data_IF_371581721750
#
_entry.id   IF_371581721750
#
_cell.length_a   1.000
_cell.length_b   1.000
_cell.length_c   1.000
_cell.angle_alpha   90.00
_cell.angle_beta   90.00
_cell.angle_gamma   90.00
#
_symmetry.space_group_name_H-M   'P 1'
#
loop_
_entity.id
_entity.type
_entity.pdbx_description
1 polymer ?
#
# COMPACT_ATOMS: atom_id res chain seq x y z
N UNK A 1 -1.96 8.54 -27.84
CA UNK A 1 -0.52 8.26 -27.21
C UNK A 1 -0.41 6.80 -26.74
N UNK A 2 0.42 5.91 -26.71
CA UNK A 2 0.95 4.40 -26.71
C UNK A 2 1.62 4.19 -25.63
N UNK A 3 1.61 3.07 -24.73
CA UNK A 3 2.16 2.44 -23.81
C UNK A 3 2.08 0.88 -23.72
N UNK A 4 3.63 0.85 -23.92
CA UNK A 4 3.65 -0.52 -23.51
C UNK A 4 3.62 -1.09 -22.21
N UNK A 5 2.85 -2.28 -21.57
CA UNK A 5 2.34 -2.49 -20.03
C UNK A 5 2.90 -3.82 -20.39
N UNK A 6 4.41 -3.85 -19.16
CA UNK A 6 4.92 -4.81 -18.92
C UNK A 6 4.47 -5.62 -17.82
N UNK A 7 4.02 -6.91 -17.56
CA UNK A 7 4.05 -7.71 -16.25
C UNK A 7 5.23 -8.55 -16.13
N UNK A 8 6.40 -8.47 -14.93
CA UNK A 8 7.52 -9.08 -14.90
C UNK A 8 8.41 -8.09 -15.84
N UNK A 9 9.11 -9.09 -17.12
CA UNK A 9 9.37 -8.82 -18.30
C UNK A 9 9.01 -9.04 -19.60
N UNK A 10 7.57 -9.04 -19.57
CA UNK A 10 6.69 -9.74 -20.75
C UNK A 10 5.79 -8.89 -21.17
N UNK A 11 5.81 -8.45 -22.02
CA UNK A 11 4.96 -7.55 -22.73
C UNK A 11 3.41 -7.95 -22.59
N UNK A 12 2.58 -7.61 -21.75
CA UNK A 12 1.54 -8.25 -21.65
C UNK A 12 0.16 -7.24 -22.09
N UNK A 13 0.43 -5.98 -22.88
CA UNK A 13 -0.50 -5.30 -23.76
C UNK A 13 -0.50 -4.22 -23.66
N UNK A 14 -0.93 -3.85 -24.50
CA UNK A 14 -1.16 -1.59 -24.62
C UNK A 14 -1.85 -1.09 -23.74
N UNK A 15 -1.26 0.13 -23.81
CA UNK A 15 -2.59 0.88 -23.09
C UNK A 15 -3.05 2.35 -23.89
N UNK A 16 -3.60 2.78 -24.67
CA UNK A 16 -3.64 3.87 -25.29
C UNK A 16 -5.04 4.84 -24.94
N UNK A 17 -4.54 6.46 -25.70
CA UNK A 17 -5.43 7.50 -25.45
C UNK A 17 -6.08 7.28 -26.88
N UNK A 18 -7.71 7.67 -26.45
CA UNK A 18 -8.00 7.80 -28.21
C UNK A 18 -9.02 9.11 -27.99
N UNK A 19 -9.16 9.75 -28.94
CA UNK A 19 -10.29 11.29 -28.43
C UNK A 19 -11.99 11.09 -28.52
N UNK A 20 -12.16 9.53 -28.60
CA UNK A 20 -13.80 9.13 -28.60
C UNK A 20 -14.17 8.14 -28.05
N UNK A 21 -12.60 7.48 -27.48
CA UNK A 21 -13.23 6.50 -26.56
C UNK A 21 -12.17 6.64 -24.92
N UNK A 22 -11.65 7.73 -24.79
CA UNK A 22 -10.50 7.72 -23.53
C UNK A 22 -9.57 7.21 -23.52
N UNK A 23 -9.28 6.36 -22.41
CA UNK A 23 -8.16 5.44 -22.37
C UNK A 23 -8.17 4.11 -22.15
N UNK A 24 -8.03 3.41 -22.95
CA UNK A 24 -8.48 1.55 -23.58
C UNK A 24 -6.97 0.61 -23.56
N UNK A 25 -7.51 -0.50 -22.64
CA UNK A 25 -6.39 -1.04 -22.59
C UNK A 25 -6.89 -2.29 -23.30
N UNK A 26 -5.84 -3.23 -24.28
CA UNK A 26 -6.09 -4.25 -24.82
C UNK A 26 -4.90 -5.20 -24.62
N UNK A 27 -4.73 -6.51 -23.77
CA UNK A 27 -3.74 -7.43 -23.66
C UNK A 27 -2.93 -7.81 -25.30
N UNK A 28 -1.72 -7.91 -25.21
CA UNK A 28 -0.98 -8.66 -26.24
C UNK A 28 -1.27 -10.07 -26.94
N UNK A 29 -1.70 -10.20 -28.35
CA UNK A 29 -2.31 -11.21 -28.54
C UNK A 29 -1.06 -12.88 -28.22
N UNK A 30 0.04 -12.70 -28.30
CA UNK A 30 0.90 -13.63 -27.76
C UNK A 30 0.56 -13.95 -26.53
N UNK A 31 0.63 -12.74 -25.47
CA UNK A 31 0.18 -13.32 -23.98
C UNK A 31 -0.78 -13.99 -23.63
N UNK A 32 -1.59 -13.43 -24.27
CA UNK A 32 -3.15 -14.84 -23.97
C UNK A 32 -3.46 -15.39 -24.67
N UNK A 33 -2.43 -15.43 -25.51
CA UNK A 33 -2.32 -17.30 -26.13
C UNK A 33 -1.26 -18.18 -25.38
N UNK A 34 -0.43 -17.14 -24.79
CA UNK A 34 0.22 -18.12 -23.73
C UNK A 34 -0.05 -18.52 -22.38
N UNK A 35 -1.41 -18.30 -22.38
CA UNK A 35 -1.85 -18.14 -20.77
C UNK A 35 -0.95 -16.90 -19.98
N UNK A 36 -0.70 -15.79 -19.87
CA UNK A 36 -0.32 -14.52 -19.53
C UNK A 36 -1.02 -14.63 -18.03
N UNK A 37 -0.82 -14.09 -16.87
CA UNK A 37 -1.07 -13.93 -15.97
C UNK A 37 -1.56 -12.71 -16.13
N UNK A 38 -3.22 -12.59 -15.51
CA UNK A 38 -3.99 -11.10 -15.47
C UNK A 38 -2.99 -10.47 -15.03
N UNK A 39 -3.35 -8.63 -15.40
CA UNK A 39 -3.20 -7.49 -14.46
C UNK A 39 -3.23 -7.57 -13.29
N UNK A 40 -4.67 -7.59 -13.51
CA UNK A 40 -5.30 -7.62 -11.98
C UNK A 40 -6.71 -8.51 -12.22
N UNK A 41 -7.45 -8.88 -11.32
CA UNK A 41 -8.89 -9.82 -10.90
C UNK A 41 -9.80 -9.10 -11.75
N UNK A 42 -9.66 -7.50 -11.82
CA UNK A 42 -10.95 -6.95 -12.63
C UNK A 42 -10.70 -6.69 -14.02
N UNK A 43 -9.43 -7.02 -14.34
CA UNK A 43 -8.92 -7.07 -15.80
C UNK A 43 -8.53 -8.62 -16.14
N UNK A 44 -9.26 -9.24 -16.35
CA UNK A 44 -8.86 -10.76 -16.24
C UNK A 44 -8.38 -11.24 -18.16
N UNK A 45 -7.52 -12.15 -18.09
CA UNK A 45 -6.95 -12.87 -19.54
C UNK A 45 -8.19 -12.52 -20.90
N UNK A 46 -7.88 -11.18 -22.04
CA UNK A 46 -9.36 -11.62 -22.98
C UNK A 46 -8.24 -10.75 -24.22
N UNK A 47 -9.02 -11.20 -25.32
CA UNK A 47 -8.57 -10.57 -26.73
C UNK A 47 -8.88 -8.91 -26.57
N UNK A 48 -10.63 -8.50 -26.40
CA UNK A 48 -11.05 -7.77 -26.27
C UNK A 48 -10.75 -6.51 -25.65
N UNK A 49 -10.65 -5.48 -26.07
CA UNK A 49 -10.60 -4.10 -25.31
C UNK A 49 -11.10 -3.71 -24.07
N UNK A 50 -10.38 -3.08 -23.06
CA UNK A 50 -11.13 -3.17 -22.34
C UNK A 50 -11.41 -1.74 -22.13
N UNK A 51 -12.68 -0.94 -21.75
CA UNK A 51 -12.99 0.81 -21.96
C UNK A 51 -12.23 0.85 -20.92
N UNK A 52 -12.32 2.54 -21.01
CA UNK A 52 -12.21 3.35 -19.54
C UNK A 52 -12.59 2.98 -18.58
N UNK A 53 -13.92 2.83 -18.55
CA UNK A 53 -14.37 2.62 -17.07
C UNK A 53 -13.87 1.41 -16.29
N UNK A 54 -13.37 0.29 -17.04
CA UNK A 54 -12.71 -0.78 -17.00
C UNK A 54 -11.67 -1.07 -16.38
N UNK A 55 -10.96 -0.32 -17.24
CA UNK A 55 -8.78 -0.17 -17.20
C UNK A 55 -9.04 0.68 -16.07
N UNK A 56 -8.95 2.09 -15.97
CA UNK A 56 -9.30 3.12 -15.39
C UNK A 56 -8.53 2.94 -13.74
N UNK A 57 -9.81 1.54 -13.31
CA UNK A 57 -9.47 1.64 -11.83
C UNK A 57 -8.06 1.03 -11.21
N UNK A 58 -7.83 -0.09 -12.16
CA UNK A 58 -6.38 -0.33 -12.30
C UNK A 58 -5.14 0.55 -11.82
N UNK A 59 -4.96 1.62 -13.16
CA UNK A 59 -4.33 2.25 -13.72
C UNK A 59 -4.08 3.62 -12.83
N UNK A 60 -5.37 3.76 -12.78
CA UNK A 60 -5.44 5.67 -11.56
C UNK A 60 -4.56 4.88 -10.43
N UNK A 61 -4.88 3.60 -9.88
CA UNK A 61 -4.55 2.71 -8.36
C UNK A 61 -3.05 2.80 -8.07
N UNK A 62 -2.72 2.34 -9.53
CA UNK A 62 -0.99 2.50 -9.11
C UNK A 62 -0.15 4.01 -9.20
N UNK A 63 -1.06 5.09 -8.91
CA UNK A 63 -0.45 6.76 -9.13
C UNK A 63 -0.64 7.38 -7.86
N UNK A 64 0.21 8.22 -7.44
CA UNK A 64 0.29 9.46 -6.40
C UNK A 64 -1.56 9.71 -6.74
N UNK A 65 -1.80 10.01 -5.39
CA UNK A 65 -3.22 11.18 -4.73
C UNK A 65 -3.02 12.46 -4.40
N UNK A 66 -4.30 13.18 -4.48
CA UNK A 66 -4.40 13.90 -3.59
C UNK A 66 -3.20 15.38 -3.86
N UNK A 67 -3.09 16.16 -2.85
CA UNK A 67 -2.19 17.00 -2.82
C UNK A 67 -0.65 16.74 -3.59
N UNK A 68 -0.18 15.12 -3.41
CA UNK A 68 0.99 15.18 -4.49
C UNK A 68 1.05 14.67 -5.39
N UNK A 69 -0.52 14.23 -6.41
CA UNK A 69 -0.73 14.44 -7.58
C UNK A 69 -0.51 15.70 -8.21
N UNK A 70 -1.22 16.78 -7.44
CA UNK A 70 -0.96 18.24 -8.43
C UNK A 70 0.30 18.69 -7.92
N UNK A 71 1.00 18.50 -7.14
CA UNK A 71 2.39 19.10 -6.86
C UNK A 71 3.16 18.47 -8.21
N UNK A 72 2.70 17.04 -8.24
CA UNK A 72 3.67 16.34 -9.70
C UNK A 72 3.19 16.97 -10.90
N UNK A 73 1.91 17.26 -11.46
CA UNK A 73 1.49 17.76 -12.24
C UNK A 73 1.91 19.32 -12.52
N UNK A 74 1.76 20.18 -11.35
CA UNK A 74 2.75 20.99 -11.67
C UNK A 74 4.05 20.91 -12.10
N UNK A 75 4.84 20.22 -11.66
CA UNK A 75 6.38 20.19 -11.91
C UNK A 75 6.76 19.32 -12.78
N UNK A 76 5.22 18.46 -13.46
CA UNK A 76 6.46 18.12 -15.22
C UNK A 76 4.69 19.25 -16.30
N UNK A 77 4.33 19.84 -15.98
CA UNK A 77 3.01 20.62 -16.88
C UNK A 77 2.10 19.55 -17.43
N UNK A 78 1.71 18.51 -16.77
CA UNK A 78 0.81 17.70 -16.99
C UNK A 78 -0.29 17.92 -16.56
N UNK A 79 -1.80 17.81 -17.40
CA UNK A 79 -2.88 17.82 -16.71
C UNK A 79 -3.10 16.22 -15.33
N UNK A 80 -3.55 16.75 -14.24
CA UNK A 80 -3.86 16.06 -13.43
C UNK A 80 -4.93 14.46 -13.52
N UNK A 81 -5.81 15.27 -14.77
CA UNK A 81 -6.99 13.92 -15.43
C UNK A 81 -6.07 13.01 -16.26
N UNK A 82 -4.71 13.31 -16.58
CA UNK A 82 -4.04 12.40 -18.02
C UNK A 82 -3.13 10.86 -17.22
N UNK A 83 -3.84 9.80 -16.49
CA UNK A 83 -3.30 8.53 -16.04
C UNK A 83 -2.10 8.70 -17.38
N UNK A 84 -2.23 8.33 -18.59
CA UNK A 84 -1.43 8.09 -19.06
C UNK A 84 0.16 8.39 -19.14
N UNK A 85 -0.59 9.71 -19.09
CA UNK A 85 1.00 10.99 -18.81
C UNK A 85 1.33 10.40 -17.59
N UNK A 86 0.64 10.61 -16.74
CA UNK A 86 1.48 9.70 -15.50
C UNK A 86 2.09 8.64 -15.14
N UNK A 87 1.60 7.60 -15.90
CA UNK A 87 2.12 6.33 -16.22
C UNK A 87 3.45 6.51 -17.36
N UNK A 88 3.65 7.35 -17.90
CA UNK A 88 4.61 7.93 -19.03
C UNK A 88 5.48 7.98 -18.45
N UNK A 89 5.55 9.38 -17.21
CA UNK A 89 6.56 9.82 -16.14
C UNK A 89 7.53 9.11 -15.44
N UNK A 90 6.12 8.51 -14.88
CA UNK A 90 6.49 7.76 -13.36
C UNK A 90 6.10 6.11 -13.14
N UNK A 91 5.67 5.00 -14.40
CA UNK A 91 5.34 4.24 -14.41
C UNK A 91 6.86 2.77 -14.71
N UNK A 92 7.86 3.36 -14.37
CA UNK A 92 8.57 2.60 -14.80
C UNK A 92 9.05 1.38 -13.70
N UNK A 93 8.88 2.17 -12.13
CA UNK A 93 9.00 1.17 -10.95
C UNK A 93 7.40 1.48 -9.62
N UNK A 94 6.71 0.59 -10.11
CA UNK A 94 5.14 0.91 -9.66
C UNK A 94 5.07 -0.29 -8.58
N UNK A 95 3.67 -0.65 -7.43
CA UNK A 95 3.53 -1.19 -6.66
C UNK A 95 3.12 -2.37 -7.55
N UNK A 96 4.02 -3.40 -7.18
CA UNK A 96 3.85 -4.65 -7.61
C UNK A 96 5.02 -5.14 -8.89
N UNK A 97 4.71 -5.47 -10.29
CA UNK A 97 5.43 -6.29 -10.96
C UNK A 97 5.57 -5.58 -12.12
N UNK A 98 4.71 -4.72 -12.46
CA UNK A 98 3.74 -3.84 -13.73
C UNK A 98 4.73 -2.86 -13.94
N UNK A 99 5.20 -2.59 -14.89
CA UNK A 99 6.14 -1.38 -15.90
C UNK A 99 5.60 -0.26 -17.16
N UNK A 100 5.64 0.36 -17.47
CA UNK A 100 5.07 1.44 -18.14
C UNK A 100 6.09 2.05 -19.01
N UNK A 101 6.27 1.59 -20.58
CA UNK A 101 7.46 2.14 -21.59
C UNK A 101 6.48 2.86 -22.58
N UNK A 102 6.88 3.65 -23.22
CA UNK A 102 6.89 4.06 -24.39
C UNK A 102 7.56 3.26 -25.72
N UNK A 103 6.52 3.38 -26.51
CA UNK A 103 6.29 2.12 -27.85
C UNK A 103 7.70 2.77 -28.68
N UNK A 104 7.81 4.14 -28.51
CA UNK A 104 9.29 4.91 -29.41
C UNK A 104 10.53 4.46 -28.60
N UNK A 105 10.14 4.29 -27.40
CA UNK A 105 11.79 4.07 -26.78
C UNK A 105 12.49 2.46 -26.72
N UNK A 106 12.94 2.09 -27.95
CA UNK A 106 13.36 0.37 -28.03
C UNK A 106 14.22 -0.07 -27.44
N UNK A 107 15.26 0.66 -26.62
CA UNK A 107 16.18 0.68 -25.66
C UNK A 107 15.71 0.23 -24.03
N UNK A 108 14.67 0.93 -23.59
CA UNK A 108 14.22 0.93 -22.17
C UNK A 108 12.75 0.07 -22.09
N UNK A 109 13.45 -1.31 -22.09
CA UNK A 109 12.49 -2.62 -21.52
C UNK A 109 12.69 -2.92 -20.15
N UNK A 110 11.73 -3.68 -19.37
CA UNK A 110 12.50 -3.91 -18.07
C UNK A 110 13.74 -4.94 -18.40
N UNK A 111 14.45 -5.07 -17.47
CA UNK A 111 15.38 -6.21 -17.62
C UNK A 111 15.35 -7.29 -16.30
N UNK A 112 15.49 -8.89 -16.99
CA UNK A 112 14.72 -9.88 -16.20
C UNK A 112 15.86 -9.85 -15.15
N UNK A 113 16.71 -9.22 -14.83
CA UNK A 113 17.19 -9.61 -13.11
C UNK A 113 18.29 -8.01 -13.18
N UNK A 114 17.50 -7.51 -12.26
CA UNK A 114 17.91 -5.90 -11.90
C UNK A 114 19.05 -6.48 -10.90
N UNK A 115 20.17 -6.25 -11.19
CA UNK A 115 21.49 -6.59 -10.66
C UNK A 115 21.80 -5.42 -9.50
N UNK A 116 21.87 -5.72 -8.38
CA UNK A 116 22.97 -4.70 -7.38
C UNK A 116 23.83 -3.91 -7.79
N UNK A 117 23.94 -3.33 -8.65
CA UNK A 117 25.23 -2.86 -9.63
C UNK A 117 25.35 -0.93 -9.59
N UNK A 118 26.10 -0.23 -9.60
CA UNK A 118 26.21 1.63 -10.05
C UNK A 118 25.49 1.46 -11.14
N UNK A 119 25.42 0.59 -11.99
CA UNK A 119 24.38 1.32 -13.05
C UNK A 119 23.26 1.74 -12.81
N UNK A 120 22.32 0.28 -12.26
CA UNK A 120 21.08 0.24 -12.08
C UNK A 120 20.63 1.63 -10.34
N UNK A 121 21.86 1.68 -9.58
CA UNK A 121 21.98 2.05 -8.36
C UNK A 121 22.59 2.99 -8.15
N UNK A 122 22.60 4.39 -6.99
CA UNK A 122 23.33 5.55 -6.65
C UNK A 122 23.52 5.36 -5.42
N UNK A 123 24.77 5.11 -4.89
CA UNK A 123 24.65 4.99 -3.41
C UNK A 123 24.15 6.65 -2.85
N UNK A 124 23.82 6.47 -1.64
CA UNK A 124 23.74 7.48 -0.87
C UNK A 124 24.29 8.02 0.26
N UNK A 125 25.45 8.95 1.05
CA UNK A 125 25.83 8.97 2.11
C UNK A 125 24.93 9.56 2.86
N UNK A 126 24.98 9.39 4.16
CA UNK A 126 23.97 10.23 5.45
C UNK A 126 23.62 11.81 5.03
N UNK A 127 24.78 12.43 4.68
CA UNK A 127 24.32 13.68 4.24
C UNK A 127 23.45 13.58 3.28
N UNK A 128 23.78 12.82 1.89
CA UNK A 128 23.02 13.32 0.61
C UNK A 128 21.53 12.62 1.17
N UNK A 129 21.07 11.26 2.19
CA UNK A 129 19.61 10.47 2.56
C UNK A 129 19.29 11.99 2.95
N UNK A 130 20.12 12.49 3.84
CA UNK A 130 19.33 13.97 4.64
C UNK A 130 18.31 14.96 3.69
N UNK A 131 19.43 15.00 2.85
CA UNK A 131 19.36 16.58 2.10
C UNK A 131 17.98 16.05 0.84
N UNK A 132 18.16 14.46 0.47
CA UNK A 132 17.18 13.79 -0.56
C UNK A 132 15.87 13.91 0.40
N UNK A 133 15.53 13.39 1.62
CA UNK A 133 14.71 13.53 2.22
C UNK A 133 13.95 14.47 2.76
N UNK A 134 14.79 16.05 3.23
CA UNK A 134 14.61 17.24 3.39
C UNK A 134 13.59 17.93 1.74
N UNK A 135 14.78 17.89 0.93
CA UNK A 135 14.00 17.96 -0.18
C UNK A 135 13.12 17.30 -1.42
N UNK A 136 12.63 16.45 -1.04
CA UNK A 136 11.66 15.60 -1.36
C UNK A 136 9.91 16.34 -1.30
N UNK A 137 10.28 17.01 -0.04
CA UNK A 137 8.78 17.62 0.15
C UNK A 137 8.65 18.79 -0.60
N UNK A 138 9.64 19.40 -1.36
CA UNK A 138 9.71 20.37 -2.44
C UNK A 138 9.58 19.79 -3.76
N UNK A 139 10.13 18.74 -3.87
CA UNK A 139 10.17 17.83 -5.15
C UNK A 139 10.08 16.67 -4.98
N UNK A 140 8.44 16.20 -5.39
CA UNK A 140 7.49 15.41 -5.14
C UNK A 140 8.25 14.13 -5.75
N UNK A 141 8.57 12.54 -5.40
CA UNK A 141 9.20 11.94 -6.37
C UNK A 141 10.29 12.25 -6.97
N UNK A 142 11.13 13.05 -6.44
CA UNK A 142 12.33 13.53 -6.93
C UNK A 142 12.95 14.04 -8.33
N UNK A 143 11.32 14.01 -8.99
CA UNK A 143 11.52 14.63 -11.08
C UNK A 143 12.43 15.41 -11.14
N UNK A 144 13.52 15.15 -12.25
CA UNK A 144 14.27 16.29 -12.55
C UNK A 144 15.26 15.40 -12.89
N UNK A 145 15.87 13.68 -12.77
CA UNK A 145 16.20 13.06 -13.16
C UNK A 145 15.38 12.16 -14.72
N UNK A 146 16.22 12.48 -15.76
CA UNK A 146 15.22 11.42 -17.05
C UNK A 146 14.92 9.86 -16.23
N UNK A 147 16.33 9.57 -15.51
CA UNK A 147 16.27 8.23 -14.74
C UNK A 147 15.62 7.68 -14.07
N UNK A 148 14.72 8.72 -13.33
CA UNK A 148 13.71 8.49 -11.84
C UNK A 148 12.78 8.21 -12.02
N UNK A 149 11.85 6.78 -12.15
CA UNK A 149 10.38 7.28 -12.61
C UNK A 149 9.76 5.98 -11.65
N UNK A 150 9.62 6.62 -10.30
CA UNK A 150 9.23 5.99 -9.53
C UNK A 150 7.56 6.53 -8.76
N UNK A 151 6.56 5.17 -8.91
CA UNK A 151 5.14 5.22 -8.57
C UNK A 151 5.23 4.48 -7.62
N UNK A 152 4.35 5.69 -6.59
CA UNK A 152 3.99 4.77 -4.98
C UNK A 152 2.53 5.22 -5.14
N UNK A 153 1.38 4.52 -4.73
CA UNK A 153 0.03 4.85 -4.66
C UNK A 153 -0.28 5.63 -3.28
N UNK A 154 -1.32 6.01 -2.82
CA UNK A 154 -1.80 7.12 -1.90
C UNK A 154 -1.40 8.55 -2.06
N UNK A 155 -1.91 8.93 -1.05
CA UNK A 155 -2.14 10.60 -0.90
C UNK A 155 -0.81 11.08 0.44
N UNK A 156 -0.23 10.25 1.35
CA UNK A 156 0.98 10.49 1.95
C UNK A 156 2.44 10.35 1.24
N UNK A 157 3.40 11.77 1.80
CA UNK A 157 4.58 11.70 1.15
C UNK A 157 5.33 10.35 1.59
N UNK A 158 5.92 9.74 0.88
CA UNK A 158 6.42 8.78 0.53
C UNK A 158 7.76 8.87 -0.44
N UNK A 159 8.76 8.41 -0.07
CA UNK A 159 9.97 8.02 -0.87
C UNK A 159 10.64 6.37 -1.08
N UNK A 160 10.69 6.05 -2.36
CA UNK A 160 11.29 4.43 -2.37
C UNK A 160 12.67 4.53 -2.43
N UNK A 161 13.43 3.58 -1.86
CA UNK A 161 14.80 3.50 -2.13
C UNK A 161 15.30 2.21 -1.62
N UNK A 162 16.83 1.78 -2.17
CA UNK A 162 16.85 0.27 -2.21
C UNK A 162 18.17 0.20 -0.88
N UNK A 163 17.50 -0.88 -0.23
CA UNK A 163 18.62 -0.90 1.43
C UNK A 163 19.61 -1.95 0.54
N UNK A 164 20.72 -1.97 0.92
CA UNK A 164 22.03 -3.25 0.60
C UNK A 164 22.99 -3.16 0.80
N UNK A 165 23.86 -4.16 1.72
CA UNK A 165 25.52 -3.53 1.87
C UNK A 165 25.58 -2.50 2.86
N UNK A 166 24.57 -2.75 3.26
CA UNK A 166 24.36 -1.21 4.45
C UNK A 166 24.47 0.13 3.77
N UNK A 167 23.73 0.33 2.84
CA UNK A 167 24.07 1.72 1.77
C UNK A 167 22.61 1.68 1.54
N UNK A 168 22.11 2.99 1.55
CA UNK A 168 21.14 3.08 1.07
C UNK A 168 21.36 3.81 -0.89
N UNK A 169 20.46 3.29 -1.92
CA UNK A 169 20.78 3.75 -2.80
C UNK A 169 19.18 4.33 -3.88
N UNK A 170 19.43 5.31 -4.01
CA UNK A 170 18.30 5.80 -5.37
C UNK A 170 18.26 5.10 -6.95
N UNK A 171 17.15 3.90 -7.29
CA UNK A 171 17.44 3.35 -8.10
C UNK A 171 16.82 4.11 -8.91
N UNK A 172 17.46 3.75 -10.67
CA UNK A 172 17.65 4.46 -11.74
C UNK A 172 17.29 3.49 -12.92
N UNK A 173 16.07 4.12 -13.97
CA UNK A 173 16.32 3.25 -14.85
C UNK A 173 14.74 2.42 -14.64
N UNK A 174 14.28 2.97 -13.62
CA UNK A 174 12.93 1.92 -13.65
C UNK A 174 13.47 0.45 -12.19
N UNK A 175 14.63 0.15 -11.96
CA UNK A 175 15.07 -0.50 -10.94
C UNK A 175 14.60 -0.34 -9.97
N UNK A 176 14.34 -1.67 -9.21
CA UNK A 176 13.43 -1.73 -7.79
C UNK A 176 13.74 -1.05 -6.55
N UNK A 177 13.27 -0.64 -5.59
CA UNK A 177 13.34 -0.09 -4.26
C UNK A 177 13.12 -1.15 -4.12
N UNK A 178 13.53 -1.66 -2.55
CA UNK A 178 13.11 -2.38 -1.26
C UNK A 178 12.79 -2.07 0.07
N UNK A 179 12.42 -0.45 0.00
CA UNK A 179 11.41 0.14 0.98
C UNK A 179 11.13 1.53 1.21
N UNK A 180 10.09 1.25 1.63
CA UNK A 180 9.20 3.01 1.60
C UNK A 180 9.58 3.92 2.70
N UNK A 181 10.14 5.10 2.32
CA UNK A 181 10.49 5.75 3.50
C UNK A 181 9.76 6.85 3.75
N UNK A 182 8.88 6.94 5.27
CA UNK A 182 8.11 8.36 5.57
C UNK A 182 8.51 9.04 6.47
N UNK A 183 8.88 10.33 5.80
CA UNK A 183 9.38 11.27 6.96
C UNK A 183 8.23 11.93 7.84
N UNK A 184 8.64 12.42 8.89
CA UNK A 184 7.74 13.24 10.01
C UNK A 184 7.40 14.35 9.23
N UNK A 185 5.84 14.62 9.28
CA UNK A 185 5.58 16.08 9.57
C UNK A 185 6.08 17.03 10.12
N UNK A 186 6.19 17.98 9.46
CA UNK A 186 5.92 19.55 10.85
C UNK A 186 4.61 20.07 10.90
N UNK A 187 3.93 19.42 11.28
CA UNK A 187 2.76 20.09 11.24
C UNK A 187 1.40 19.14 12.90
N UNK A 188 0.57 19.20 12.92
CA UNK A 188 -0.27 18.29 13.71
C UNK A 188 -0.06 17.04 13.74
N UNK A 189 0.91 16.33 12.84
CA UNK A 189 0.78 14.73 12.88
C UNK A 189 2.46 14.58 12.88
N UNK A 190 3.48 15.80 13.58
CA UNK A 190 4.57 15.22 14.00
C UNK A 190 4.80 13.88 14.74
N UNK A 191 4.03 13.38 14.67
CA UNK A 191 4.63 12.06 15.69
C UNK A 191 3.95 10.68 14.74
N UNK A 192 3.54 11.34 13.37
CA UNK A 192 2.97 10.14 12.66
C UNK A 192 3.73 8.88 12.76
N UNK A 193 5.35 8.88 12.22
CA UNK A 193 6.31 7.77 12.27
C UNK A 193 6.04 7.35 13.00
N UNK A 194 6.18 7.95 14.44
CA UNK A 194 6.49 7.06 15.36
C UNK A 194 5.05 6.34 15.68
N UNK A 195 3.89 6.79 15.43
CA UNK A 195 2.60 6.49 15.67
C UNK A 195 2.31 5.11 14.79
N UNK A 196 2.63 5.15 13.33
CA UNK A 196 2.96 4.17 12.51
C UNK A 196 3.63 2.79 12.81
N UNK A 197 5.15 3.36 13.01
CA UNK A 197 6.21 2.50 13.83
C UNK A 197 5.80 1.44 15.22
N UNK A 198 4.75 2.13 16.00
CA UNK A 198 4.28 1.65 16.80
C UNK A 198 3.47 0.82 16.74
N UNK A 199 2.32 1.09 15.69
CA UNK A 199 0.93 -0.02 15.46
C UNK A 199 1.51 -1.23 14.95
N UNK A 200 2.94 -0.71 13.74
CA UNK A 200 3.12 -1.91 13.04
C UNK A 200 4.31 -2.94 13.96
N UNK A 201 4.94 -2.37 15.08
CA UNK A 201 5.18 -3.18 15.74
C UNK A 201 4.32 -3.95 16.91
N UNK A 202 3.50 -3.14 17.35
CA UNK A 202 2.02 -3.95 18.26
C UNK A 202 1.55 -5.32 16.89
N UNK A 203 1.14 -4.61 16.14
CA UNK A 203 0.21 -6.04 14.99
C UNK A 203 1.17 -7.25 14.97
N UNK A 204 2.88 -6.74 15.44
CA UNK A 204 3.83 -8.04 14.73
C UNK A 204 3.70 -8.84 16.14
N UNK A 205 3.97 -8.08 17.19
CA UNK A 205 3.94 -9.00 18.33
C UNK A 205 2.52 -9.39 18.45
N UNK A 206 1.57 -9.06 17.93
CA UNK A 206 0.43 -9.61 17.75
C UNK A 206 0.03 -11.45 16.99
N UNK A 207 1.38 -11.16 16.15
CA UNK A 207 1.49 -12.15 15.22
C UNK A 207 0.32 -11.89 13.61
N UNK A 208 -0.08 -10.42 13.62
CA UNK A 208 -0.30 -10.06 12.36
C UNK A 208 0.74 -10.22 10.99
N UNK A 209 0.52 -10.75 9.70
CA UNK A 209 1.91 -10.37 9.23
C UNK A 209 2.02 -9.02 8.59
N UNK A 210 3.02 -8.29 9.08
CA UNK A 210 3.03 -7.62 8.85
C UNK A 210 4.50 -6.84 7.86
N UNK A 211 5.20 -6.16 7.26
CA UNK A 211 6.68 -5.91 6.88
C UNK A 211 7.58 -5.70 7.74
N UNK A 212 8.40 -5.94 7.99
CA UNK A 212 9.76 -5.53 8.65
C UNK A 212 9.73 -3.92 8.58
N UNK A 213 9.67 -3.12 9.49
CA UNK A 213 10.20 -1.86 9.97
C UNK A 213 10.66 -1.14 10.89
N UNK A 214 11.65 0.01 10.68
CA UNK A 214 12.36 0.51 11.55
C UNK A 214 12.04 2.16 11.73
N UNK A 215 12.56 2.80 12.72
CA UNK A 215 12.71 4.18 12.80
C UNK A 215 14.12 4.84 12.28
N UNK A 216 14.13 5.51 11.56
CA UNK A 216 15.47 6.38 11.33
C UNK A 216 15.11 7.55 11.57
N UNK A 217 16.40 7.98 12.80
CA UNK A 217 17.09 9.60 12.78
C UNK A 217 18.00 10.19 11.72
N UNK A 218 17.72 10.86 11.36
CA UNK A 218 18.16 11.92 10.60
C UNK A 218 18.04 13.24 11.11
N UNK A 219 19.00 14.16 12.01
CA UNK A 219 19.33 15.21 12.35
C UNK A 219 18.16 15.02 13.52
N UNK A 220 17.32 16.29 12.38
CA UNK A 220 16.16 16.32 12.97
C UNK A 220 14.89 16.15 12.38
N UNK A 221 14.95 14.71 12.23
CA UNK A 221 13.87 14.63 11.06
C UNK A 221 13.92 13.27 11.50
N UNK A 222 12.61 12.44 11.68
CA UNK A 222 12.46 11.02 12.14
C UNK A 222 11.73 10.25 10.82
N UNK A 223 11.87 9.12 10.11
CA UNK A 223 11.66 8.74 9.11
C UNK A 223 11.28 7.27 9.30
N UNK A 224 9.84 7.23 9.43
CA UNK A 224 9.32 5.68 9.39
C UNK A 224 9.52 5.22 8.17
N UNK A 225 10.27 3.67 8.34
CA UNK A 225 11.17 2.65 6.93
C UNK A 225 10.45 1.45 7.19
N UNK A 226 9.66 1.37 5.78
CA UNK A 226 8.89 -0.17 6.08
C UNK A 226 9.92 -1.01 4.53
N UNK A 227 10.48 -2.17 5.09
CA UNK A 227 10.53 -3.04 3.93
C UNK A 227 8.99 -3.18 2.69
N UNK A 228 9.48 -3.39 1.52
CA UNK A 228 8.59 -3.86 0.39
C UNK A 228 8.47 -5.34 0.45
N UNK A 229 7.41 -5.86 0.69
CA UNK A 229 6.54 -6.92 0.53
C UNK A 229 6.70 -7.22 -0.80
N UNK A 230 6.49 -6.59 -1.43
CA UNK A 230 6.40 -6.76 -2.91
C UNK A 230 7.85 -6.99 -3.55
N UNK A 231 8.59 -6.79 -2.78
CA UNK A 231 10.29 -6.97 -3.43
C UNK A 231 10.81 -7.93 -2.50
N UNK A 232 11.84 -9.24 -3.31
CA UNK A 232 12.48 -10.04 -2.82
C UNK A 232 13.99 -10.08 -3.05
N UNK A 233 14.62 -9.38 -2.11
CA UNK A 233 16.10 -9.33 -2.22
C UNK A 233 16.92 -10.91 -2.34
N UNK A 234 17.83 -11.18 -2.97
CA UNK A 234 18.38 -12.33 -3.67
C UNK A 234 19.83 -11.64 -3.52
N UNK A 235 20.26 -11.28 -2.30
CA UNK A 235 22.22 -10.19 -1.95
C UNK A 235 23.22 -11.67 -2.68
N UNK A 236 22.70 -13.26 -2.49
CA UNK A 236 23.74 -14.30 -2.88
C UNK A 236 23.90 -13.71 -4.80
N UNK A 237 22.63 -14.23 -5.38
CA UNK A 237 22.66 -13.94 -6.79
C UNK A 237 22.58 -11.67 -6.79
N UNK A 238 22.68 -11.13 -5.98
CA UNK A 238 23.18 -9.48 -5.97
C UNK A 238 22.22 -9.52 -7.01
N UNK A 239 20.51 -9.59 -6.94
CA UNK A 239 19.12 -9.24 -7.75
C UNK A 239 18.08 -8.81 -6.66
N UNK A 240 17.07 -8.26 -6.73
CA UNK A 240 15.87 -8.35 -6.39
C UNK A 240 14.81 -8.80 -7.54
N UNK A 241 14.23 -9.53 -6.76
CA UNK A 241 12.68 -10.06 -7.47
C UNK A 241 11.41 -9.49 -7.33
N UNK A 242 10.84 -9.14 -8.19
CA UNK A 242 8.98 -8.49 -7.92
C UNK A 242 8.01 -9.01 -7.76
N UNK A 243 7.55 -8.92 -6.76
CA UNK A 243 6.41 -9.86 -6.60
C UNK A 243 4.77 -9.02 -7.22
N UNK A 244 4.05 -9.72 -7.62
CA UNK A 244 2.76 -8.72 -8.86
C UNK A 244 1.84 -9.03 -7.13
N UNK A 245 1.36 -7.67 -7.28
CA UNK A 245 0.41 -7.33 -6.36
C UNK A 245 -0.51 -6.08 -6.84
N UNK A 246 -2.21 -6.25 -6.01
CA UNK A 246 -2.87 -5.27 -6.36
C UNK A 246 -3.78 -4.55 -5.29
N UNK A 247 -4.33 -3.42 -4.54
CA UNK A 247 -5.03 -3.12 -3.94
C UNK A 247 -6.29 -3.54 -3.92
N UNK A 248 -6.89 -4.13 -2.66
CA UNK A 248 -8.95 -4.31 -3.10
C UNK A 248 -9.96 -3.85 -3.92
N UNK A 249 -9.25 -1.92 -4.02
CA UNK A 249 -10.20 -1.12 -5.16
C UNK A 249 -9.48 -1.41 -6.39
N UNK A 250 -8.37 -1.54 -6.99
CA UNK A 250 -7.84 -2.29 -8.15
C UNK A 250 -8.72 -4.10 -8.25
N UNK A 251 -8.96 -4.71 -7.61
CA UNK A 251 -9.23 -6.28 -7.74
C UNK A 251 -10.82 -6.24 -7.80
N UNK A 252 -11.61 -4.97 -7.24
CA UNK A 252 -12.95 -4.68 -7.32
C UNK A 252 -13.46 -4.17 -8.36
N UNK A 253 -12.54 -3.72 -9.24
CA UNK A 253 -12.56 -2.49 -10.57
C UNK A 253 -13.27 -1.33 -9.99
N UNK A 254 -12.86 -0.59 -8.74
CA UNK A 254 -13.53 0.87 -7.95
C UNK A 254 -11.88 1.49 -7.78
N UNK A 255 -12.43 3.00 -8.34
CA UNK A 255 -11.64 3.95 -8.95
C UNK A 255 -11.03 4.37 -7.42
N UNK A 256 -9.70 4.71 -7.56
CA UNK A 256 -9.29 5.22 -6.72
C UNK A 256 -9.53 6.38 -5.74
N UNK A 257 -10.07 7.02 -6.48
CA UNK A 257 -11.01 8.77 -5.82
C UNK A 257 -12.43 8.19 -4.83
N UNK A 258 -12.76 7.06 -4.58
CA UNK A 258 -13.91 6.78 -4.08
C UNK A 258 -13.54 5.01 -3.21
N UNK A 259 -12.80 5.50 -2.54
CA UNK A 259 -12.12 4.29 -1.71
C UNK A 259 -12.71 3.87 -0.21
N UNK A 260 -13.47 4.93 -0.05
CA UNK A 260 -13.97 5.25 1.32
C UNK A 260 -15.39 4.45 0.95
N UNK A 261 -16.05 3.56 2.12
CA UNK A 261 -17.65 2.65 1.10
C UNK A 261 -18.44 4.03 1.51
N UNK A 262 -18.29 4.98 2.39
CA UNK A 262 -19.47 6.08 2.50
C UNK A 262 -19.22 6.94 1.03
N UNK A 263 -18.38 6.78 0.18
CA UNK A 263 -18.54 7.33 -0.69
C UNK A 263 -18.90 6.48 -2.44
N UNK A 264 -19.33 5.14 -2.06
CA UNK A 264 -19.03 4.48 -3.21
C UNK A 264 -18.34 3.57 -2.86
N UNK A 265 -17.01 3.24 -2.68
CA UNK A 265 -15.59 2.77 -2.31
C UNK A 265 -16.00 1.09 -1.45
N UNK A 266 -15.41 0.04 -1.83
CA UNK A 266 -15.63 -1.37 -1.06
C UNK A 266 -16.17 -1.17 0.57
N UNK A 267 -16.96 -2.00 0.92
CA UNK A 267 -17.43 -2.44 2.05
C UNK A 267 -16.30 -3.60 2.84
N UNK A 268 -16.54 -3.73 3.89
CA UNK A 268 -15.89 -5.08 4.93
C UNK A 268 -16.53 -6.56 4.39
N UNK A 269 -17.42 -6.26 3.62
CA UNK A 269 -18.61 -7.51 2.95
C UNK A 269 -17.89 -7.73 1.40
N UNK A 270 -17.56 -6.74 0.63
CA UNK A 270 -17.21 -6.74 -0.44
C UNK A 270 -15.90 -7.14 -0.34
N UNK A 271 -14.57 -7.05 0.22
CA UNK A 271 -13.26 -7.46 0.66
C UNK A 271 -13.52 -8.85 1.28
N UNK A 272 -14.62 -8.84 2.10
CA UNK A 272 -14.56 -10.57 2.50
C UNK A 272 -14.96 -11.10 1.49
N UNK A 273 -15.99 -11.15 0.42
CA UNK A 273 -16.56 -11.84 -0.97
C UNK A 273 -15.13 -12.04 -1.76
N UNK A 274 -14.51 -11.31 -2.20
CA UNK A 274 -13.53 -11.33 -2.60
C UNK A 274 -12.42 -12.43 -1.72
N UNK A 275 -12.18 -12.38 -0.95
CA UNK A 275 -11.23 -13.37 -0.28
C UNK A 275 -11.61 -14.64 -0.32
N UNK A 276 -13.45 -14.84 -0.22
CA UNK A 276 -13.70 -16.00 -0.22
C UNK A 276 -13.96 -16.97 -1.74
N UNK A 277 -14.11 -15.54 -2.19
CA UNK A 277 -13.79 -16.11 -4.07
C UNK A 277 -12.88 -16.50 -5.01
N UNK A 278 -11.86 -15.76 -4.40
CA UNK A 278 -10.11 -15.38 -5.09
C UNK A 278 -9.30 -15.77 -4.42
N UNK A 279 -8.95 -15.73 -3.36
CA UNK A 279 -8.06 -16.45 -2.46
C UNK A 279 -7.33 -18.12 -2.52
N UNK A 280 -6.40 -18.06 -2.09
CA UNK A 280 -5.86 -19.40 -1.96
C UNK A 280 -6.07 -19.90 0.05
N UNK A 281 -6.07 -20.87 0.46
CA UNK A 281 -5.99 -21.27 2.29
C UNK A 281 -6.54 -19.96 2.72
N UNK A 282 -8.35 -20.12 2.54
CA UNK A 282 -9.19 -19.45 2.44
C UNK A 282 -9.68 -19.13 3.59
N UNK A 283 -9.55 -19.97 4.51
CA UNK A 283 -9.74 -19.88 6.10
C UNK A 283 -8.61 -19.10 6.56
N UNK A 284 -7.48 -18.99 6.56
CA UNK A 284 -6.40 -18.49 7.00
C UNK A 284 -6.31 -17.15 6.65
N UNK A 285 -6.51 -16.79 5.04
CA UNK A 285 -6.66 -15.51 4.77
C UNK A 285 -8.24 -15.18 5.35
N UNK A 286 -9.03 -15.57 5.88
CA UNK A 286 -10.07 -15.03 6.25
C UNK A 286 -9.68 -14.61 8.00
N UNK A 287 -8.86 -15.65 8.62
CA UNK A 287 -8.68 -15.05 10.21
C UNK A 287 -7.62 -14.04 10.08
N UNK A 288 -6.75 -13.48 9.11
CA UNK A 288 -6.00 -12.40 9.08
C UNK A 288 -6.81 -11.56 8.78
N UNK A 289 -7.96 -11.45 7.69
CA UNK A 289 -8.34 -10.21 7.83
C UNK A 289 -9.50 -9.68 8.57
N UNK A 290 -10.09 -11.03 9.18
CA UNK A 290 -10.85 -10.90 10.58
C UNK A 290 -9.90 -10.02 11.59
N UNK A 291 -9.36 -10.40 12.12
CA UNK A 291 -7.87 -10.36 13.04
C UNK A 291 -7.73 -8.34 12.31
N UNK A 292 -7.36 -8.46 11.30
CA UNK A 292 -7.12 -6.67 10.78
C UNK A 292 -8.17 -5.77 11.27
N UNK A 293 -9.07 -6.21 11.03
CA UNK A 293 -10.57 -5.48 11.44
C UNK A 293 -10.51 -5.17 12.72
N UNK A 294 -10.63 -6.32 13.33
CA UNK A 294 -10.33 -6.02 14.91
C UNK A 294 -9.36 -5.29 15.07
N UNK A 295 -7.71 -5.29 15.11
CA UNK A 295 -6.97 -4.24 14.83
C UNK A 295 -6.99 -2.94 14.79
N UNK A 296 -7.42 -2.85 13.50
CA UNK A 296 -7.87 -1.43 13.33
C UNK A 296 -8.43 -0.37 14.43
N UNK A 297 -9.82 -1.07 14.28
CA UNK A 297 -10.63 -1.27 15.48
C UNK A 297 -9.54 -0.39 16.39
N UNK A 298 -9.29 -1.50 17.59
CA UNK A 298 -8.70 -1.54 18.35
C UNK A 298 -7.58 -0.12 18.71
N UNK A 299 -6.57 -0.01 17.94
CA UNK A 299 -5.89 1.37 17.88
C UNK A 299 -6.15 2.69 16.85
N UNK A 300 -7.88 2.56 16.71
CA UNK A 300 -8.76 3.38 16.16
C UNK A 300 -7.65 4.31 14.63
N UNK A 301 -7.60 3.55 13.84
CA UNK A 301 -7.53 3.33 12.35
C UNK A 301 -8.38 3.67 11.76
N UNK A 302 -8.97 4.75 11.73
CA UNK A 302 -10.40 5.27 10.91
C UNK A 302 -9.94 5.59 9.53
N UNK A 303 -8.82 5.19 8.69
CA UNK A 303 -8.63 5.51 7.32
C UNK A 303 -7.91 3.93 6.69
N UNK A 304 -8.61 2.98 7.58
CA UNK A 304 -8.81 1.63 7.17
C UNK A 304 -9.53 1.60 5.83
N UNK A 305 -9.40 1.72 4.57
CA UNK A 305 -10.00 1.71 3.38
C UNK A 305 -10.04 0.69 2.44
N UNK A 306 -10.52 0.55 0.95
CA UNK A 306 -10.04 -0.80 0.78
C UNK A 306 -8.59 -0.83 0.04
N UNK A 307 -8.06 0.23 -0.32
CA UNK A 307 -6.61 0.74 -0.49
C UNK A 307 -5.74 0.28 0.40
N UNK A 308 -6.04 0.16 1.81
CA UNK A 308 -4.97 -0.36 2.67
C UNK A 308 -5.12 -2.12 2.89
N UNK A 309 -5.56 -2.80 2.02
CA UNK A 309 -5.29 -4.12 1.96
C UNK A 309 -4.92 -4.53 0.16
N UNK A 310 -4.07 -5.12 0.60
CA UNK A 310 -4.06 -5.80 -0.99
C UNK A 310 -3.39 -7.23 -1.21
N UNK A 311 -3.56 -7.99 -2.52
CA UNK A 311 -3.78 -8.97 -2.83
C UNK A 311 -2.08 -9.75 -3.32
N UNK A 312 -1.47 -10.43 -2.93
CA UNK A 312 -0.13 -10.75 -3.68
C UNK A 312 -0.57 -12.39 -4.21
N UNK A 313 0.34 -12.31 -5.79
CA UNK A 313 0.23 -13.27 -6.54
C UNK A 313 1.33 -13.99 -6.14
N UNK A 314 1.82 -15.36 -5.49
CA UNK A 314 2.80 -15.95 -5.16
C UNK A 314 2.84 -17.19 -5.54
N UNK A 315 3.95 -18.17 -5.50
CA UNK A 315 3.46 -19.57 -6.20
C UNK A 315 2.49 -19.95 -6.58
N UNK A 316 1.61 -19.14 -8.06
CA UNK A 316 0.81 -19.88 -8.23
C UNK A 316 -0.99 -19.65 -7.33
N UNK A 317 -0.50 -18.36 -6.36
CA UNK A 317 -1.39 -18.71 -4.83
C UNK A 317 -1.65 -17.39 -4.75
N UNK A 318 -3.15 -16.43 -4.70
CA UNK A 318 -3.63 -15.39 -4.03
C UNK A 318 -3.37 -15.82 -2.81
N UNK A 319 -3.12 -14.18 -2.14
CA UNK A 319 -2.86 -14.48 -0.44
C UNK A 319 -3.05 -12.65 -0.52
N UNK A 320 -3.41 -12.50 0.86
CA UNK A 320 -3.51 -11.21 1.40
C UNK A 320 -2.31 -11.06 1.51
N UNK A 321 -1.88 -9.43 1.28
CA UNK A 321 -0.39 -9.39 1.66
C UNK A 321 0.44 -9.10 3.11
N UNK A 322 1.22 -8.77 3.37
CA UNK A 322 1.14 -8.53 4.72
C UNK A 322 0.62 -7.27 4.88
N UNK A 323 0.02 -6.76 6.14
CA UNK A 323 -0.71 -5.39 6.36
C UNK A 323 0.08 -4.18 6.67
N UNK A 324 -0.21 -3.25 5.68
CA UNK A 324 0.81 -1.87 5.73
C UNK A 324 -0.52 -0.61 6.17
N UNK A 325 0.23 0.43 6.41
CA UNK A 325 -0.65 1.71 7.18
C UNK A 325 -0.91 2.06 8.09
N UNK A 326 -0.90 0.72 8.85
CA UNK A 326 -1.72 0.44 10.53
C UNK A 326 -1.01 2.19 11.40
N UNK A 327 -1.69 2.80 11.89
CA UNK A 327 -1.88 4.01 12.36
C UNK A 327 -3.11 4.15 13.01
N UNK A 328 -2.75 4.71 14.28
CA UNK A 328 -3.50 5.28 14.75
C UNK A 328 -4.52 6.71 14.53
N UNK A 329 -5.67 7.21 13.76
CA UNK A 329 -5.58 8.10 13.10
C UNK A 329 -6.57 9.14 14.40
N UNK A 330 -7.17 8.09 15.52
CA UNK A 330 -7.98 9.03 16.50
C UNK A 330 -7.05 9.67 17.90
N UNK A 331 -5.94 9.39 17.50
CA UNK A 331 -5.05 10.51 18.92
C UNK A 331 -4.60 11.37 17.77
N UNK A 332 -5.41 12.09 16.54
CA UNK A 332 -5.30 12.99 15.99
C UNK A 332 -6.73 13.71 16.04
N UNK A 333 -6.61 15.19 16.61
CA UNK A 333 -7.93 15.59 16.79
C UNK A 333 -8.79 16.21 15.62
N UNK A 334 -7.32 16.79 14.93
CA UNK A 334 -8.16 16.96 13.63
C UNK A 334 -8.41 16.23 11.83
N UNK A 335 -8.18 14.71 12.54
CA UNK A 335 -8.50 13.67 11.52
C UNK A 335 -10.07 13.53 11.98
N UNK A 336 -10.63 12.43 11.24
CA UNK A 336 -12.27 12.20 11.22
C UNK A 336 -12.10 10.77 12.49
N UNK A 337 -13.02 10.75 13.10
CA UNK A 337 -13.35 9.73 14.11
C UNK A 337 -14.63 8.34 13.11
N UNK A 338 -15.07 8.72 11.74
CA UNK A 338 -15.37 7.74 10.85
C UNK A 338 -14.61 6.81 10.36
N UNK A 339 -14.78 5.29 10.64
CA UNK A 339 -14.41 4.61 10.20
C UNK A 339 -14.60 4.23 8.52
N UNK A 340 -13.19 4.06 7.92
CA UNK A 340 -13.69 4.42 6.37
C UNK A 340 -13.85 3.17 5.66
N UNK A 341 -14.88 1.57 6.22
CA UNK A 341 -15.42 1.14 5.97
C UNK A 341 -16.31 0.68 7.41
N UNK A 342 -17.61 0.56 7.13
CA UNK A 342 -18.46 0.42 8.73
C UNK A 342 -18.24 -0.81 9.24
N UNK A 343 -18.34 -0.96 10.50
CA UNK A 343 -18.15 -2.24 11.91
C UNK A 343 -19.87 -2.20 11.96
N UNK A 344 -20.21 -3.52 11.56
CA UNK A 344 -22.70 -3.69 11.17
C UNK A 344 -22.98 -2.28 10.62
N UNK A 345 -23.33 -1.95 11.47
CA UNK A 345 -24.26 -0.49 11.05
C UNK A 345 -23.81 0.48 11.48
N UNK A 346 -21.97 0.96 12.00
CA UNK A 346 -21.38 2.09 12.60
C UNK A 346 -20.30 2.73 11.53
N UNK A 347 -20.10 4.27 11.24
CA UNK A 347 -19.22 4.75 10.85
C UNK A 347 -18.03 5.19 11.88
N UNK A 348 -19.16 5.83 12.96
CA UNK A 348 -18.74 6.48 14.29
C UNK A 348 -18.27 5.32 15.32
N UNK A 349 -16.26 5.38 15.48
CA UNK A 349 -15.91 4.67 15.78
C UNK A 349 -15.93 4.24 17.67
N UNK A 350 -16.87 5.42 18.08
CA UNK A 350 -16.70 5.98 19.18
C UNK A 350 -18.23 5.16 19.50
N UNK A 351 -19.17 4.92 18.94
CA UNK A 351 -20.31 4.20 18.30
C UNK A 351 -20.82 2.98 18.34
N UNK A 352 -18.85 2.46 18.33
CA UNK A 352 -19.44 0.61 17.37
C UNK A 352 -19.44 -0.07 18.95
N UNK A 353 -20.14 -1.04 19.31
CA UNK A 353 -20.27 -1.79 20.22
C UNK A 353 -20.15 -3.32 20.24
N UNK A 354 -20.01 -4.39 20.48
CA UNK A 354 -19.76 -5.71 20.43
C UNK A 354 -20.58 -6.12 19.77
N UNK A 355 -21.93 -5.58 19.69
CA UNK A 355 -23.10 -5.96 18.56
C UNK A 355 -22.98 -5.72 17.41
N UNK A 356 -22.25 -4.93 17.38
CA UNK A 356 -22.17 -4.36 15.44
C UNK A 356 -21.33 -5.56 14.81
N UNK A 357 -20.11 -5.70 15.77
CA UNK A 357 -19.26 -7.32 15.80
C UNK A 357 -20.37 -8.19 15.10
N UNK A 358 -21.72 -8.62 16.09
CA UNK A 358 -22.43 -9.80 15.47
C UNK A 358 -22.52 -9.51 14.92
N UNK A 359 -23.27 -8.17 14.35
CA UNK A 359 -24.15 -7.80 12.60
C UNK A 359 -22.92 -7.92 11.41
N UNK A 360 -21.62 -7.78 12.09
CA UNK A 360 -21.19 -7.98 10.99
C UNK A 360 -20.82 -9.31 10.58
N UNK A 361 -20.12 -10.38 11.30
CA UNK A 361 -20.71 -11.75 11.53
C UNK A 361 -21.69 -12.14 10.49
N UNK A 362 -23.00 -11.72 11.04
CA UNK A 362 -23.98 -12.32 10.20
C UNK A 362 -23.85 -11.58 8.35
N UNK A 363 -23.16 -10.59 8.39
CA UNK A 363 -23.20 -9.55 7.10
C UNK A 363 -22.16 -10.83 6.68
N UNK A 364 -20.80 -11.20 7.06
CA UNK A 364 -20.14 -12.05 6.77
C UNK A 364 -20.54 -13.33 6.36
N UNK A 365 -22.26 -13.93 6.87
CA UNK A 365 -22.62 -15.20 6.65
C UNK A 365 -21.37 -16.31 7.63
N UNK A 366 -20.32 -15.91 8.43
CA UNK A 366 -20.01 -16.51 9.77
C UNK A 366 -20.86 -16.89 11.51
N UNK A 367 -20.69 -17.94 11.43
CA UNK A 367 -20.96 -18.19 12.81
C UNK A 367 -20.60 -17.07 14.08
N UNK A 368 -20.96 -16.52 14.42
CA UNK A 368 -20.72 -15.41 15.36
C UNK A 368 -19.70 -16.08 16.39
N UNK A 369 -19.91 -17.43 17.06
CA UNK A 369 -18.87 -18.09 18.26
C UNK A 369 -17.26 -17.86 17.50
N UNK A 370 -17.19 -18.25 16.40
CA UNK A 370 -15.77 -18.39 15.50
C UNK A 370 -15.86 -16.65 15.72
N UNK A 371 -16.05 -15.46 15.52
CA UNK A 371 -16.15 -14.56 15.84
C UNK A 371 -15.21 -13.68 17.14
N UNK A 372 -16.45 -13.93 17.96
CA UNK A 372 -16.23 -13.92 19.20
C UNK A 372 -14.58 -14.68 20.11
N UNK A 373 -14.43 -15.82 19.38
CA UNK A 373 -13.09 -16.72 19.51
C UNK A 373 -12.04 -15.64 19.34
N UNK A 374 -12.07 -15.56 18.42
CA UNK A 374 -11.05 -13.96 17.38
C UNK A 374 -10.79 -13.32 18.43
N UNK A 375 -12.18 -12.68 18.96
CA UNK A 375 -12.01 -11.01 19.44
C UNK A 375 -11.02 -11.64 20.66
N UNK A 376 -11.85 -12.95 21.92
CA UNK A 376 -10.84 -13.33 23.09
C UNK A 376 -9.82 -13.35 22.85
N UNK A 377 -9.21 -14.43 22.08
CA UNK A 377 -7.70 -14.40 21.68
C UNK A 377 -7.07 -13.13 21.73
N UNK A 378 -7.43 -12.01 20.55
CA UNK A 378 -6.85 -11.16 20.55
C UNK A 378 -6.58 -10.00 21.82
N UNK A 379 -7.88 -9.83 22.33
CA UNK A 379 -7.71 -9.16 23.61
C UNK A 379 -7.01 -9.36 24.65
N UNK A 380 -7.23 -11.13 24.65
CA UNK A 380 -5.95 -11.52 26.02
C UNK A 380 -4.54 -11.20 25.47
N UNK A 381 -4.08 -11.18 24.48
CA UNK A 381 -3.10 -10.61 24.18
C UNK A 381 -2.50 -9.25 24.09
N UNK A 382 -3.39 -8.29 23.96
CA UNK A 382 -2.98 -7.41 23.61
C UNK A 382 -2.67 -6.33 24.40
N UNK A 383 -3.01 -6.52 25.57
CA UNK A 383 -2.30 -5.57 27.01
C UNK A 383 -1.05 -6.03 27.06
N UNK A 384 -0.68 -6.99 27.31
CA UNK A 384 1.03 -7.67 27.00
C UNK A 384 1.80 -7.47 26.23
N UNK A 385 0.98 -7.49 24.73
CA UNK A 385 2.30 -6.85 23.55
C UNK A 385 2.17 -5.43 23.58
N UNK A 386 1.62 -4.56 24.17
CA UNK A 386 1.51 -3.05 23.97
C UNK A 386 2.19 -2.90 25.11
N UNK A 387 2.38 -3.57 26.16
CA UNK A 387 3.45 -2.91 27.26
C UNK A 387 4.84 -3.51 26.72
N UNK A 388 4.78 -4.62 25.81
CA UNK A 388 6.36 -4.86 25.42
C UNK A 388 6.67 -3.67 24.24
N UNK A 389 6.13 -3.44 23.42
CA UNK A 389 6.23 -2.47 22.11
C UNK A 389 6.54 -1.41 23.41
N UNK A 390 5.70 -0.69 23.86
CA UNK A 390 5.96 0.34 24.80
C UNK A 390 7.23 0.90 25.34
N UNK A 391 7.92 -0.24 25.88
CA UNK A 391 8.98 -0.04 26.88
C UNK A 391 9.97 -0.48 25.62
N UNK A 392 10.10 -0.41 24.19
CA UNK A 392 11.14 -0.38 23.19
C UNK A 392 11.89 1.15 23.01
N UNK A 393 13.64 0.83 22.91
CA UNK A 393 13.78 2.30 23.08
C UNK A 393 13.72 3.49 22.05
N UNK A 394 13.41 2.87 21.10
CA UNK A 394 12.60 3.78 20.13
C UNK A 394 11.25 4.60 20.87
N UNK A 395 10.70 4.65 21.56
CA UNK A 395 9.81 4.96 22.23
C UNK A 395 10.10 5.95 23.12
N UNK A 396 11.35 6.25 23.81
CA UNK A 396 11.42 6.85 24.97
C UNK A 396 11.37 8.05 24.51
N UNK A 397 11.10 8.75 23.87
CA UNK A 397 10.88 10.23 23.65
C UNK A 397 9.37 10.25 23.39
N UNK A 398 8.09 9.40 23.22
CA UNK A 398 7.45 9.42 22.70
C UNK A 398 6.05 9.25 24.14
N UNK A 399 6.35 9.36 24.93
CA UNK A 399 5.59 9.32 26.41
C UNK A 399 3.93 9.84 25.87
N UNK A 400 4.18 10.95 25.58
CA UNK A 400 2.41 11.65 25.15
C UNK A 400 1.85 10.82 24.31
N UNK A 401 2.33 10.53 22.99
CA UNK A 401 1.71 9.48 22.09
C UNK A 401 1.51 8.19 22.77
N UNK A 402 2.84 7.15 23.60
CA UNK A 402 2.32 6.27 24.08
C UNK A 402 0.84 5.95 25.07
N UNK A 403 0.99 6.66 26.05
CA UNK A 403 -0.25 7.31 27.11
C UNK A 403 -1.96 7.66 26.16
N UNK A 404 -1.70 8.30 25.04
CA UNK A 404 -3.07 8.51 24.19
C UNK A 404 -2.81 7.29 23.72
N UNK A 405 -2.44 6.20 23.21
CA UNK A 405 -2.18 5.24 21.96
C UNK A 405 -2.69 3.95 23.83
N UNK A 406 -2.83 3.90 24.49
CA UNK A 406 -2.92 2.77 25.86
C UNK A 406 -4.60 3.28 26.31
N UNK A 407 -5.00 4.75 26.32
CA UNK A 407 -6.22 5.04 26.96
C UNK A 407 -7.19 4.96 25.62
N UNK A 408 -6.94 5.09 25.01
CA UNK A 408 -8.23 4.89 23.74
C UNK A 408 -8.13 3.28 23.52
N UNK A 409 -7.10 2.65 23.33
CA UNK A 409 -7.03 1.01 23.24
C UNK A 409 -8.07 0.19 24.32
N UNK A 410 -7.51 0.71 25.40
CA UNK A 410 -8.44 0.34 26.65
C UNK A 410 -9.58 0.77 26.82
N UNK A 411 -10.10 1.68 26.11
CA UNK A 411 -11.29 1.84 26.50
C UNK A 411 -12.46 1.24 24.96
N UNK A 412 -11.73 1.13 23.72
CA UNK A 412 -12.41 -0.04 22.34
C UNK A 412 -12.61 -1.73 23.26
N UNK A 413 -11.53 -1.53 23.86
CA UNK A 413 -11.15 -3.50 24.91
C UNK A 413 -12.15 -3.28 25.50
N UNK A 414 -12.40 -2.47 26.26
CA UNK A 414 -13.59 -2.57 27.21
C UNK A 414 -14.86 -2.67 26.40
N UNK A 415 -15.18 -2.08 25.07
CA UNK A 415 -16.28 -1.92 24.67
C UNK A 415 -16.86 -3.30 23.87
N UNK A 416 -15.56 -4.47 24.04
CA UNK A 416 -15.80 -5.68 23.54
C UNK A 416 -15.63 -6.88 24.55
N UNK A 417 -15.16 -6.39 25.40
CA UNK A 417 -15.33 -7.73 26.50
C UNK A 417 -16.83 -7.91 27.33
#
# INVERSE_FOLDING_TARGET
>A
MKLNVFLFNTLAGYLFSTADRGVVFVYDENYVNNNGMPLSLSLPLQKEEFSQKKCMPYFSGLLPEGSIRNRISEYLHISEASTIKFLQALGGECSGTVSFYNSEEENNFPKDNWKLSEENYIPLTKENLCTFIKESKNKPMLLGSKDLRLSLAGAQEKISLAYFNNIWHLPKNGAPSTHILKPTRSDELSTIAHNEFFCMKLANKLKLPVPQTEILELDDLSVFVCQRYDRKPDFEKGTIQRIHQEDFCQALGIMNDIKYQADGGPSLKDCFNLIQEKFSDKLEQINIFLKSILFNYLIGNCDSHGKNFSLVFEDSKIKLSPLYDLVSTTVYPALTKKMAMKIGSNYEIEKITRNDFAKQAELFEIKNRFWVNVMEDFSKNLIPAFSEVSNMPEFSQCHELIELLHNQINTRLQVLL
#
